data_IF_381776523417
#
_entry.id   IF_381776523417
#
_cell.length_a   1.000
_cell.length_b   1.000
_cell.length_c   1.000
_cell.angle_alpha   90.00
_cell.angle_beta   90.00
_cell.angle_gamma   90.00
#
_symmetry.space_group_name_H-M   'P 1'
#
loop_
_entity.id
_entity.type
_entity.pdbx_description
1 polymer ?
#
# COMPACT_ATOMS: atom_id res chain seq x y z
N UNK A 1 13.52 -12.17 11.17
CA UNK A 1 12.44 -11.42 10.26
C UNK A 1 11.87 -10.49 11.33
N UNK A 2 11.86 -9.30 11.41
CA UNK A 2 11.57 -8.44 12.50
C UNK A 2 9.87 -7.94 12.01
N UNK A 3 8.72 -8.34 12.91
CA UNK A 3 7.67 -8.26 12.67
C UNK A 3 7.30 -6.59 13.69
N UNK A 4 6.78 -5.60 13.08
CA UNK A 4 6.77 -4.36 13.59
C UNK A 4 5.38 -4.00 13.65
N UNK A 5 4.59 -4.22 14.43
CA UNK A 5 3.41 -3.53 15.03
C UNK A 5 3.19 -2.47 13.75
N UNK A 6 2.69 -2.48 12.72
CA UNK A 6 2.60 -2.13 11.54
C UNK A 6 3.18 -2.50 10.10
N UNK A 7 3.39 -3.86 9.83
CA UNK A 7 3.85 -4.82 9.45
C UNK A 7 2.96 -4.88 7.75
N UNK A 8 3.51 -3.34 6.87
CA UNK A 8 3.29 -3.05 5.60
C UNK A 8 4.49 -4.41 5.25
N UNK A 9 3.65 -5.66 4.74
CA UNK A 9 5.03 -6.17 4.03
C UNK A 9 4.62 -6.12 2.51
N UNK A 10 5.86 -6.16 1.34
CA UNK A 10 5.45 -5.78 0.26
C UNK A 10 5.92 -7.32 -0.32
N UNK A 11 4.42 -7.84 -1.37
CA UNK A 11 4.51 -8.90 -1.84
C UNK A 11 5.19 -8.77 -3.35
N UNK A 12 4.76 -7.63 -4.07
CA UNK A 12 5.24 -7.71 -5.89
C UNK A 12 4.81 -6.33 -6.36
N UNK A 13 5.85 -5.72 -7.31
CA UNK A 13 5.17 -4.56 -8.28
C UNK A 13 5.71 -5.33 -9.44
N UNK A 14 4.69 -4.31 -9.68
CA UNK A 14 3.73 -5.09 -11.27
C UNK A 14 3.83 -3.19 -12.12
N UNK A 15 4.70 -3.55 -13.22
CA UNK A 15 4.89 -2.02 -13.84
C UNK A 15 4.20 -2.40 -14.76
N UNK A 16 2.94 -1.52 -15.23
CA UNK A 16 2.26 -0.95 -16.44
C UNK A 16 2.86 0.25 -17.12
N UNK A 17 2.18 0.61 -18.52
CA UNK A 17 2.72 1.60 -19.18
C UNK A 17 2.16 3.00 -18.25
N UNK A 18 0.97 2.88 -17.57
CA UNK A 18 0.59 3.93 -17.21
C UNK A 18 0.76 3.85 -15.81
N UNK A 19 1.24 2.78 -14.86
CA UNK A 19 1.41 3.20 -13.72
C UNK A 19 2.41 2.31 -12.82
N UNK A 20 2.98 2.51 -11.51
CA UNK A 20 3.04 1.66 -11.35
C UNK A 20 2.49 0.81 -10.16
N UNK A 21 2.64 -0.62 -9.62
CA UNK A 21 1.56 -0.88 -8.64
C UNK A 21 2.65 -1.79 -7.40
N UNK A 22 2.23 -1.53 -6.73
CA UNK A 22 2.78 -2.32 -5.61
C UNK A 22 1.87 -3.47 -4.67
N UNK A 23 1.83 -4.55 -4.51
CA UNK A 23 0.71 -5.63 -3.94
C UNK A 23 1.65 -5.23 -2.50
N UNK A 24 0.85 -5.13 -1.85
CA UNK A 24 0.91 -5.13 -0.07
C UNK A 24 0.10 -6.05 0.59
N UNK A 25 0.57 -6.02 2.32
CA UNK A 25 -0.35 -7.00 2.99
C UNK A 25 0.11 -5.98 4.55
N UNK A 26 -1.05 -5.88 4.91
CA UNK A 26 -1.15 -5.10 6.28
C UNK A 26 -2.13 -5.82 7.04
N UNK A 27 -0.91 -6.36 8.23
CA UNK A 27 -1.92 -7.33 8.90
C UNK A 27 -2.27 -8.45 8.50
N UNK A 28 -1.49 -9.29 7.25
CA UNK A 28 -2.31 -10.40 6.77
C UNK A 28 -3.46 -9.81 5.48
N UNK A 29 -4.33 -9.17 5.50
CA UNK A 29 -5.31 -8.22 4.31
C UNK A 29 -4.18 -7.70 3.26
N UNK A 30 -4.81 -7.89 2.54
CA UNK A 30 -4.16 -7.43 0.78
C UNK A 30 -4.51 -5.81 0.88
N UNK A 31 -3.93 -5.30 0.25
CA UNK A 31 -3.98 -3.37 -0.65
C UNK A 31 -2.90 -3.50 -1.79
N UNK A 32 -3.28 -2.85 -2.63
CA UNK A 32 -2.36 -2.20 -3.61
C UNK A 32 -2.30 -0.90 -3.20
N UNK A 33 -0.87 -0.49 -3.92
CA UNK A 33 -0.73 1.23 -4.31
C UNK A 33 -0.46 0.89 -5.73
N UNK A 34 -1.25 2.05 -6.18
CA UNK A 34 -1.05 2.40 -7.88
C UNK A 34 -0.56 3.77 -7.97
N UNK A 35 0.95 4.02 -8.30
CA UNK A 35 1.29 5.43 -8.73
C UNK A 35 0.82 5.52 -9.82
N UNK A 36 0.24 5.82 -10.02
CA UNK A 36 -0.52 6.13 -11.50
C UNK A 36 0.35 7.81 -12.40
N UNK A 37 0.93 7.84 -13.03
CA UNK A 37 1.72 8.98 -13.76
C UNK A 37 0.91 10.43 -13.78
N UNK A 38 -0.77 10.16 -13.74
CA UNK A 38 -1.23 10.91 -14.53
C UNK A 38 -2.05 11.20 -13.07
N UNK A 39 -2.64 10.69 -12.44
CA UNK A 39 -3.05 11.17 -11.12
C UNK A 39 -2.63 11.31 -9.92
N UNK A 40 -1.10 10.38 -9.69
CA UNK A 40 -0.85 10.34 -8.44
C UNK A 40 -0.90 8.93 -7.80
N UNK A 41 -0.38 9.20 -6.01
CA UNK A 41 -0.35 7.20 -5.57
C UNK A 41 -2.09 7.23 -5.46
N UNK A 42 -2.57 6.44 -5.19
CA UNK A 42 -3.66 5.57 -4.68
C UNK A 42 -3.66 4.40 -4.12
N UNK A 43 -4.30 4.08 -2.92
CA UNK A 43 -4.44 3.02 -1.84
C UNK A 43 -5.64 2.28 -2.33
N UNK A 44 -5.65 1.10 -2.99
CA UNK A 44 -6.54 0.41 -3.51
C UNK A 44 -6.70 -0.99 -2.30
N UNK A 45 -8.03 -0.99 -1.77
CA UNK A 45 -8.24 -2.63 -1.12
C UNK A 45 -8.40 -3.63 -1.56
N UNK A 46 -7.94 -4.71 -1.50
CA UNK A 46 -8.14 -6.01 -2.27
C UNK A 46 -8.69 -6.86 -1.30
N UNK A 47 -8.79 -6.59 0.25
CA UNK A 47 -8.83 -7.75 1.23
C UNK A 47 -9.74 -6.28 1.85
N UNK A 48 -10.27 -7.26 3.38
CA UNK A 48 -11.36 -6.61 4.45
C UNK A 48 -10.60 -5.62 5.34
N UNK A 49 -9.77 -4.12 4.71
CA UNK A 49 -9.62 -3.25 5.50
C UNK A 49 -10.47 -1.99 5.63
N UNK A 50 -10.16 -2.02 7.42
CA UNK A 50 -11.00 -1.05 8.01
C UNK A 50 -10.89 0.25 7.24
N UNK A 51 -11.48 1.43 7.18
CA UNK A 51 -11.40 2.81 6.98
C UNK A 51 -10.07 3.33 8.06
N UNK A 52 -10.41 2.97 9.02
CA UNK A 52 -9.05 2.94 10.18
C UNK A 52 -7.69 2.38 9.97
N UNK A 53 -7.60 1.38 9.44
CA UNK A 53 -6.48 0.42 9.29
C UNK A 53 -5.60 1.50 7.43
N UNK A 54 -6.73 1.61 6.58
CA UNK A 54 -6.54 2.40 5.19
C UNK A 54 -5.95 3.95 6.03
N UNK A 55 -6.50 4.60 6.64
CA UNK A 55 -5.73 5.92 7.36
C UNK A 55 -4.57 5.28 7.90
N UNK A 56 -4.21 4.83 8.59
CA UNK A 56 -2.45 3.98 9.25
C UNK A 56 -2.23 3.71 8.08
N UNK A 57 -2.62 3.02 6.83
CA UNK A 57 -1.22 2.73 6.15
C UNK A 57 -0.99 3.85 4.97
N UNK A 58 -2.08 4.70 4.95
CA UNK A 58 -1.85 6.06 4.18
C UNK A 58 -0.63 6.98 4.93
N UNK A 59 -1.25 6.91 6.34
CA UNK A 59 0.38 7.95 7.33
C UNK A 59 1.59 7.22 7.31
N UNK A 60 1.71 5.80 7.04
CA UNK A 60 2.32 5.20 7.15
C UNK A 60 3.47 5.43 5.49
N UNK A 61 2.80 5.32 4.89
CA UNK A 61 3.16 5.95 3.15
C UNK A 61 3.45 7.11 3.19
N UNK A 62 2.84 8.14 4.00
CA UNK A 62 3.58 9.80 3.85
C UNK A 62 4.60 9.67 4.61
N UNK A 63 4.56 9.12 5.43
CA UNK A 63 6.15 9.75 6.86
C UNK A 63 7.16 9.26 6.02
N UNK A 64 6.94 7.75 5.21
CA UNK A 64 8.25 7.50 4.84
C UNK A 64 8.65 8.17 3.44
N UNK A 65 7.94 9.14 3.13
CA UNK A 65 8.33 10.02 1.71
C UNK A 65 8.77 11.52 2.03
N UNK A 66 8.72 11.42 3.42
CA UNK A 66 9.23 12.85 3.94
C UNK A 66 11.21 12.68 4.28
#
# INVERSE_FOLDING_TARGET
MQHHPGDIVFEQRVSIPEAEVLCCRYEGERFNVKFDLDYGMFVERVGMLSAEDVAKIVGWLTKEAA
#
